data_IF_508822618425
#
_entry.id   IF_508822618425
#
_cell.length_a   1.000
_cell.length_b   1.000
_cell.length_c   1.000
_cell.angle_alpha   90.00
_cell.angle_beta   90.00
_cell.angle_gamma   90.00
#
_symmetry.space_group_name_H-M   'P 1'
#
loop_
_entity.id
_entity.type
_entity.pdbx_description
1 polymer ?
#
# COMPACT_ATOMS: atom_id res chain seq x y z
N UNK A 1 7.13 8.61 -74.62
CA UNK A 1 6.46 8.35 -73.48
C UNK A 1 6.56 8.01 -72.00
N UNK A 2 6.91 8.74 -70.87
CA UNK A 2 5.86 8.91 -69.42
C UNK A 2 5.53 7.32 -69.57
N UNK A 3 5.82 6.89 -68.37
CA UNK A 3 6.07 7.37 -66.86
C UNK A 3 6.05 6.38 -65.58
N UNK A 4 7.22 7.18 -64.81
CA UNK A 4 6.60 6.28 -63.52
C UNK A 4 6.30 5.24 -62.75
N UNK A 5 6.22 4.40 -61.94
CA UNK A 5 6.97 4.80 -60.74
C UNK A 5 7.17 3.39 -60.17
N UNK A 6 8.16 2.61 -59.62
CA UNK A 6 8.47 1.54 -58.74
C UNK A 6 8.39 2.25 -57.24
N UNK A 7 7.21 1.77 -57.21
CA UNK A 7 6.58 1.64 -55.46
C UNK A 7 7.27 1.18 -54.54
N UNK A 8 8.25 1.87 -53.99
CA UNK A 8 9.10 1.56 -52.78
C UNK A 8 7.98 1.31 -51.57
N UNK A 9 8.05 0.01 -50.86
CA UNK A 9 6.65 -0.09 -49.93
C UNK A 9 7.79 -0.37 -48.99
N UNK A 10 7.57 0.12 -48.31
CA UNK A 10 8.28 0.22 -46.85
C UNK A 10 7.46 -0.36 -45.80
N UNK A 11 7.82 -1.82 -45.28
CA UNK A 11 7.13 -2.29 -44.71
C UNK A 11 7.15 -2.01 -43.00
N UNK A 12 6.53 -1.50 -42.57
CA UNK A 12 6.31 -0.45 -41.47
C UNK A 12 5.95 -1.27 -39.84
N UNK A 13 6.00 -2.42 -39.57
CA UNK A 13 5.62 -3.01 -38.28
C UNK A 13 6.61 -4.13 -37.85
N UNK A 14 7.19 -3.87 -36.06
CA UNK A 14 6.05 -3.26 -35.06
C UNK A 14 7.06 -2.55 -34.18
N UNK A 15 6.77 -1.37 -33.84
CA UNK A 15 7.29 -1.29 -32.45
C UNK A 15 6.51 -2.09 -31.80
N UNK A 16 6.98 -2.68 -31.45
CA UNK A 16 6.80 -3.57 -30.25
C UNK A 16 6.37 -2.92 -28.60
N UNK A 17 5.48 -2.52 -28.38
CA UNK A 17 4.84 -1.16 -27.33
C UNK A 17 4.94 -2.12 -26.37
N UNK A 18 5.99 -2.78 -25.29
CA UNK A 18 5.77 -3.31 -23.88
C UNK A 18 4.66 -2.29 -23.80
N UNK A 19 3.76 -3.21 -23.27
CA UNK A 19 2.99 -2.59 -21.88
C UNK A 19 3.66 -2.80 -20.64
N UNK A 20 4.49 -1.85 -20.03
CA UNK A 20 4.73 -1.85 -19.15
C UNK A 20 2.85 -1.92 -18.12
N UNK A 21 2.92 -3.15 -17.81
CA UNK A 21 2.15 -4.15 -16.93
C UNK A 21 1.36 -2.76 -15.68
N UNK A 22 0.79 -2.20 -16.09
CA UNK A 22 0.43 -0.84 -14.63
C UNK A 22 0.43 -1.90 -13.77
N UNK A 23 1.69 -1.66 -13.01
CA UNK A 23 1.76 -1.87 -11.62
C UNK A 23 1.01 -1.07 -10.93
N UNK A 24 -0.07 -1.38 -10.49
CA UNK A 24 -1.29 -0.03 -9.34
C UNK A 24 -0.64 0.68 -8.99
N UNK A 25 -0.72 2.16 -9.08
CA UNK A 25 0.11 2.93 -8.32
C UNK A 25 -0.78 3.59 -6.86
N UNK A 26 -0.23 3.43 -5.76
CA UNK A 26 -0.48 3.57 -4.89
C UNK A 26 -0.34 5.20 -5.18
N UNK A 27 -1.83 5.41 -4.59
CA UNK A 27 -1.61 7.52 -5.31
C UNK A 27 -2.22 7.94 -3.79
N UNK A 28 -1.87 9.12 -3.70
CA UNK A 28 -2.74 10.38 -2.79
C UNK A 28 -3.81 9.72 -2.50
N UNK A 29 -4.53 9.49 -1.61
CA UNK A 29 -6.17 9.47 -1.25
C UNK A 29 -6.67 8.92 0.90
N UNK A 30 -7.67 8.77 0.26
CA UNK A 30 -8.29 7.45 1.77
C UNK A 30 -8.13 6.21 0.90
N UNK A 31 -8.55 5.35 2.10
CA UNK A 31 -8.16 4.13 1.75
C UNK A 31 -8.83 3.48 3.04
N UNK A 32 -9.93 3.17 2.77
CA UNK A 32 -10.87 1.97 3.47
C UNK A 32 -10.05 1.10 3.94
N UNK A 33 -10.02 0.86 5.54
CA UNK A 33 -8.59 -0.14 6.33
C UNK A 33 -9.48 -1.14 6.88
N UNK A 34 -9.19 -2.44 6.58
CA UNK A 34 -9.23 -3.34 7.45
C UNK A 34 -8.43 -4.43 8.32
N UNK A 35 -8.30 -4.45 8.93
CA UNK A 35 -7.22 -5.68 9.73
C UNK A 35 -8.02 -7.03 10.06
N UNK A 36 -7.19 -8.18 10.25
CA UNK A 36 -7.23 -8.75 10.47
C UNK A 36 -6.42 -9.61 11.72
N UNK A 37 -6.55 -10.62 12.70
CA UNK A 37 -5.39 -11.20 13.29
C UNK A 37 -4.89 -12.36 12.68
N UNK A 38 -3.85 -13.05 13.01
CA UNK A 38 -3.23 -14.16 12.72
C UNK A 38 -4.62 -15.51 12.12
N UNK A 39 -5.31 -15.69 13.33
CA UNK A 39 -6.80 -16.66 12.78
C UNK A 39 -7.72 -16.30 11.49
N UNK A 40 -7.28 -14.80 10.98
CA UNK A 40 -8.57 -14.11 9.99
C UNK A 40 -9.53 -13.31 10.41
N UNK A 41 -10.04 -13.19 12.08
CA UNK A 41 -10.59 -12.77 12.58
C UNK A 41 -10.40 -11.40 12.21
N UNK A 42 -11.60 -10.67 11.65
CA UNK A 42 -11.76 -9.07 11.70
C UNK A 42 -11.61 -8.44 13.12
N UNK A 43 -10.59 -7.72 12.85
CA UNK A 43 -10.28 -6.98 14.37
C UNK A 43 -10.36 -5.31 14.56
N UNK A 44 -9.66 -4.71 13.21
CA UNK A 44 -9.73 -3.23 12.89
C UNK A 44 -10.44 -2.75 11.99
N UNK A 45 -11.17 -2.08 11.87
CA UNK A 45 -11.43 -1.07 10.58
C UNK A 45 -11.59 0.12 10.62
N UNK A 46 -11.71 1.61 9.96
CA UNK A 46 -11.21 2.75 9.75
C UNK A 46 -10.62 3.48 8.64
N UNK A 47 -10.03 4.47 8.08
CA UNK A 47 -9.29 4.74 7.02
C UNK A 47 -8.04 5.40 7.48
N UNK A 48 -7.41 5.30 6.21
CA UNK A 48 -5.78 5.79 6.42
C UNK A 48 -5.97 6.91 4.82
N UNK A 49 -5.48 8.12 5.72
CA UNK A 49 -5.32 9.11 4.42
C UNK A 49 -3.46 9.49 4.21
N UNK A 50 -3.33 9.03 2.92
CA UNK A 50 -2.19 9.21 2.34
C UNK A 50 -1.79 10.33 1.86
N UNK A 51 -0.37 10.37 1.71
CA UNK A 51 -0.13 11.41 1.18
C UNK A 51 1.65 10.79 0.67
N UNK A 52 1.66 10.59 -0.83
CA UNK A 52 3.03 9.87 -1.53
C UNK A 52 3.69 10.87 -2.19
N UNK A 53 4.81 11.12 -1.49
CA UNK A 53 5.86 11.96 -2.75
C UNK A 53 6.20 11.35 -3.67
N UNK A 54 7.02 11.84 -5.10
CA UNK A 54 7.75 11.20 -6.18
C UNK A 54 8.84 10.69 -5.74
N UNK A 55 9.07 10.96 -4.56
CA UNK A 55 10.20 10.06 -3.78
C UNK A 55 10.46 8.80 -3.58
N UNK A 56 8.84 8.67 -3.44
CA UNK A 56 8.35 6.92 -2.05
C UNK A 56 8.24 7.72 -0.92
N UNK A 57 8.91 8.65 -0.02
CA UNK A 57 8.22 8.67 0.86
C UNK A 57 6.24 8.73 0.91
N UNK A 58 6.03 8.44 2.09
CA UNK A 58 4.70 8.72 2.98
C UNK A 58 4.31 8.72 3.62
N UNK A 59 3.78 9.47 3.96
CA UNK A 59 2.98 10.70 5.35
C UNK A 59 1.68 10.55 5.38
N UNK A 60 0.91 10.70 6.29
CA UNK A 60 -0.63 11.10 6.68
C UNK A 60 -1.30 10.81 8.11
N UNK A 61 -2.04 10.39 7.95
CA UNK A 61 -2.75 10.16 9.11
C UNK A 61 -4.23 9.31 8.85
N UNK A 62 -4.49 9.05 10.16
CA UNK A 62 -5.44 7.57 10.52
C UNK A 62 -6.40 7.58 11.24
N UNK A 63 -7.75 6.96 11.29
CA UNK A 63 -8.54 6.90 11.66
C UNK A 63 -9.41 5.53 11.96
N UNK A 64 -8.78 4.80 13.03
CA UNK A 64 -8.88 3.21 13.01
C UNK A 64 -9.64 2.71 14.37
N UNK A 65 -11.14 1.89 14.17
CA UNK A 65 -11.54 1.58 15.47
C UNK A 65 -11.95 -0.09 15.81
N UNK A 66 -11.55 -0.21 16.35
CA UNK A 66 -11.48 -1.79 17.18
C UNK A 66 -13.43 -2.35 16.75
N UNK A 67 -13.35 -3.59 16.06
CA UNK A 67 -14.76 -4.32 15.94
C UNK A 67 -14.73 -5.59 16.26
N UNK A 68 -13.82 -6.41 17.25
CA UNK A 68 -13.70 -7.25 17.67
C UNK A 68 -12.74 -6.97 19.34
N UNK A 69 -12.86 -8.25 20.00
CA UNK A 69 -11.97 -8.71 21.03
C UNK A 69 -11.03 -9.40 20.67
N UNK A 70 -10.45 -9.62 21.77
CA UNK A 70 -9.20 -11.04 21.68
C UNK A 70 -7.64 -10.68 21.38
N UNK A 71 -8.12 -9.97 19.88
CA UNK A 71 -6.64 -9.22 19.81
C UNK A 71 -5.63 -8.02 20.64
N UNK A 72 -4.47 -8.13 20.62
CA UNK A 72 -3.28 -6.99 21.33
C UNK A 72 -3.66 -6.13 19.85
N UNK A 73 -4.03 -4.97 19.84
CA UNK A 73 -4.28 -4.34 18.51
C UNK A 73 -2.53 -3.18 18.25
N UNK A 74 -1.99 -3.04 19.78
CA UNK A 74 -1.10 -1.84 20.20
C UNK A 74 -1.92 -0.12 19.55
N UNK A 75 -0.94 0.48 19.64
CA UNK A 75 -1.82 2.01 19.56
C UNK A 75 -2.13 2.25 18.54
N UNK A 76 -3.12 1.40 17.58
CA UNK A 76 -3.82 1.83 15.83
C UNK A 76 -5.38 2.13 16.59
N UNK A 77 -5.58 2.29 17.63
CA UNK A 77 -7.12 2.37 17.80
C UNK A 77 -7.35 4.07 18.13
N UNK A 78 -8.36 4.86 17.54
CA UNK A 78 -7.97 6.13 18.01
C UNK A 78 -7.87 7.20 16.22
N UNK A 79 -7.18 8.26 16.83
CA UNK A 79 -6.57 8.47 15.49
C UNK A 79 -5.11 8.69 15.56
N UNK A 80 -4.24 8.99 14.65
CA UNK A 80 -3.06 9.23 14.64
C UNK A 80 -2.20 9.95 13.23
N UNK A 81 -0.99 10.04 13.15
CA UNK A 81 -0.46 10.64 11.94
C UNK A 81 0.82 8.96 12.02
N UNK A 82 0.79 8.83 10.64
CA UNK A 82 1.42 7.90 9.84
C UNK A 82 3.11 8.33 9.08
N UNK A 83 3.90 7.80 8.88
CA UNK A 83 4.76 7.75 8.06
C UNK A 83 5.43 6.43 7.54
N UNK A 84 5.70 6.38 6.28
CA UNK A 84 6.53 5.44 5.61
C UNK A 84 7.16 5.75 4.00
N UNK A 85 7.49 4.44 3.95
CA UNK A 85 8.41 4.87 2.18
C UNK A 85 7.51 3.56 1.06
N UNK A 86 8.14 3.77 0.27
CA UNK A 86 7.62 2.71 -0.89
C UNK A 86 8.58 2.65 -1.93
N UNK A 87 8.87 1.39 -2.09
CA UNK A 87 10.22 0.89 -2.92
C UNK A 87 9.61 -0.05 -3.79
N UNK A 88 9.47 0.54 -5.02
CA UNK A 88 8.56 -0.19 -6.34
C UNK A 88 7.31 -0.49 -6.44
N UNK A 89 6.64 -1.67 -5.65
CA UNK A 89 5.51 -2.10 -5.18
C UNK A 89 5.56 -2.67 -4.06
N UNK A 90 6.43 -2.89 -3.46
CA UNK A 90 6.54 -2.80 -1.41
C UNK A 90 6.39 -1.28 -0.67
N UNK A 91 5.65 -1.73 0.06
CA UNK A 91 5.10 -0.13 0.60
C UNK A 91 5.10 -0.56 2.49
N UNK A 92 6.03 -0.06 3.37
CA UNK A 92 6.10 -0.16 4.79
C UNK A 92 5.63 0.98 5.29
N UNK A 93 4.58 0.98 6.47
CA UNK A 93 4.14 2.08 7.25
C UNK A 93 4.02 2.11 8.53
N UNK A 94 4.38 2.91 9.66
CA UNK A 94 4.61 3.35 10.49
C UNK A 94 3.10 3.63 11.34
N UNK A 95 2.39 3.53 11.74
CA UNK A 95 1.61 3.79 12.41
C UNK A 95 1.45 4.85 13.58
N UNK A 96 2.51 4.87 13.97
CA UNK A 96 2.97 5.57 15.41
C UNK A 96 4.43 6.32 15.33
N UNK A 97 4.53 6.90 14.47
CA UNK A 97 6.28 6.85 14.23
C UNK A 97 7.44 7.53 15.24
N UNK A 98 6.58 8.36 16.11
CA UNK A 98 6.75 9.25 17.09
C UNK A 98 7.13 8.39 18.40
N UNK A 99 7.16 6.62 18.48
CA UNK A 99 7.10 5.84 19.96
C UNK A 99 8.05 4.84 19.11
N UNK A 100 8.66 4.58 20.39
CA UNK A 100 10.18 3.81 19.64
C UNK A 100 10.31 2.06 20.26
N UNK A 101 9.29 1.58 21.42
CA UNK A 101 9.37 0.62 21.89
C UNK A 101 7.53 -0.13 21.53
N UNK A 102 6.72 0.39 20.72
CA UNK A 102 5.40 -0.04 20.73
C UNK A 102 4.71 0.47 19.43
N UNK A 103 5.83 -0.25 18.42
CA UNK A 103 4.92 0.08 17.12
C UNK A 103 4.24 -0.68 16.30
N UNK A 104 3.20 -0.16 15.68
CA UNK A 104 2.80 -0.76 14.51
C UNK A 104 2.77 -0.25 13.35
N UNK A 105 3.42 -1.41 12.84
CA UNK A 105 3.89 -1.59 11.40
C UNK A 105 2.99 -2.42 10.20
N UNK A 106 2.45 -1.35 9.00
CA UNK A 106 2.10 -1.96 7.86
C UNK A 106 3.43 -2.38 7.03
N UNK A 107 3.24 -3.79 6.46
CA UNK A 107 4.44 -3.93 5.31
C UNK A 107 3.22 -4.95 3.73
N UNK A 108 3.47 -4.59 2.97
CA UNK A 108 2.53 -4.93 1.90
C UNK A 108 2.69 -4.63 0.59
N UNK A 109 1.90 -5.07 0.18
CA UNK A 109 2.01 -4.89 -1.76
C UNK A 109 1.02 -4.16 -2.49
N UNK A 110 1.41 -3.04 -3.49
CA UNK A 110 0.05 -2.63 -4.00
C UNK A 110 -0.49 -3.36 -5.13
N UNK A 111 -1.52 -3.72 -5.84
CA UNK A 111 -1.58 -4.09 -7.43
C UNK A 111 -3.38 -3.56 -7.33
N UNK A 112 -3.39 -2.91 -8.87
CA UNK A 112 -4.70 -2.11 -8.80
C UNK A 112 -5.14 -1.54 -8.02
N UNK A 113 -4.54 -0.40 -7.15
CA UNK A 113 -5.16 0.12 -6.10
C UNK A 113 -4.88 -0.16 -4.72
N UNK A 114 -5.15 -1.47 -4.46
CA UNK A 114 -5.58 -2.01 -3.52
C UNK A 114 -4.14 -2.86 -2.63
N UNK A 115 -3.91 -1.85 -1.16
CA UNK A 115 -2.78 -1.83 -0.58
C UNK A 115 -2.86 -3.55 0.85
N UNK A 116 -2.14 -4.28 0.33
CA UNK A 116 -2.40 -5.57 1.63
C UNK A 116 -1.47 -5.82 1.94
N UNK A 117 -1.21 -6.52 3.03
CA UNK A 117 -0.15 -7.17 3.21
C UNK A 117 0.03 -7.53 4.91
N UNK A 118 0.59 -7.71 5.80
CA UNK A 118 0.88 -7.87 7.29
C UNK A 118 1.03 -6.65 8.47
N UNK A 119 0.42 -6.13 9.06
CA UNK A 119 0.28 -5.75 10.05
C UNK A 119 1.00 -6.17 11.40
N UNK A 120 2.27 -5.83 11.78
CA UNK A 120 2.94 -6.27 13.39
C UNK A 120 2.99 -5.22 13.99
N UNK A 121 2.18 -5.50 15.65
CA UNK A 121 2.58 -5.09 16.77
C UNK A 121 3.76 -5.43 17.59
N UNK A 122 4.67 -4.53 17.66
CA UNK A 122 5.77 -4.93 18.54
C UNK A 122 5.75 -4.25 19.61
N UNK A 123 6.74 -4.80 21.12
CA UNK A 123 6.83 -3.70 21.92
C UNK A 123 8.41 -3.78 22.64
N UNK A 124 8.85 -3.75 23.24
CA UNK A 124 10.04 -4.13 23.86
C UNK A 124 10.40 -5.94 23.83
N UNK A 125 9.61 -6.64 24.52
CA UNK A 125 9.96 -8.15 23.98
C UNK A 125 9.96 -8.40 22.72
N UNK A 126 10.07 -8.12 22.01
CA UNK A 126 9.63 -8.02 20.08
C UNK A 126 8.25 -8.14 20.15
N UNK A 127 7.64 -9.19 18.84
CA UNK A 127 6.80 -8.93 18.32
C UNK A 127 5.66 -9.74 19.06
N UNK A 128 4.51 -8.95 20.05
CA UNK A 128 3.40 -8.87 20.34
C UNK A 128 2.42 -9.58 19.77
N UNK A 129 1.69 -8.75 18.57
CA UNK A 129 0.54 -9.91 17.75
C UNK A 129 0.87 -9.01 16.37
N UNK A 130 -0.14 -9.86 15.41
CA UNK A 130 0.28 -9.53 13.84
C UNK A 130 -1.25 -9.95 13.03
N UNK A 131 -0.83 -9.93 12.06
CA UNK A 131 -2.34 -10.43 11.39
C UNK A 131 -2.33 -9.57 10.03
N UNK A 132 -3.38 -9.84 9.42
CA UNK A 132 -2.77 -9.48 7.51
C UNK A 132 -4.10 -8.44 7.68
N UNK A 133 -3.64 -7.40 6.42
CA UNK A 133 -4.78 -6.09 6.14
C UNK A 133 -5.28 -5.76 4.84
N UNK A 134 -6.48 -4.86 4.71
CA UNK A 134 -6.45 -4.65 3.21
C UNK A 134 -6.75 -3.44 3.42
N UNK A 135 -6.41 -2.45 2.37
CA UNK A 135 -6.39 -0.75 2.14
C UNK A 135 -7.01 -0.64 1.10
N UNK A 136 -8.10 -0.15 0.76
CA UNK A 136 -9.41 0.34 -0.52
C UNK A 136 -9.47 1.54 -0.94
N UNK A 137 -8.99 2.26 -1.92
CA UNK A 137 -9.33 3.46 -2.13
C UNK A 137 -11.16 3.81 -2.43
#
# INVERSE_FOLDING_TARGET
MLKNCVFIVFILTFLTFCDKTGVGSLNNGVYAYTAYDSAGTKIVTGFLWLEIEPSGSISGHWHLYKIAGGATTGPQIGAGKLRGNREDSNIWINLNPNWVDNNVTLSGKIKNGIYKGKWIYSGFPGVISWGTFIAVP
#
